data_IF_493114036617
#
_entry.id   IF_493114036617
#
_cell.length_a   1.000
_cell.length_b   1.000
_cell.length_c   1.000
_cell.angle_alpha   90.00
_cell.angle_beta   90.00
_cell.angle_gamma   90.00
#
_symmetry.space_group_name_H-M   'P 1'
#
loop_
_entity.id
_entity.type
_entity.pdbx_description
1 polymer ?
#
# COMPACT_ATOMS: atom_id res chain seq x y z
N UNK A 1 41.80 -14.81 10.50
CA UNK A 1 40.28 -14.71 9.54
C UNK A 1 40.36 -13.03 9.87
N UNK A 2 40.28 -12.30 9.40
CA UNK A 2 39.84 -10.60 9.31
C UNK A 2 38.87 -10.87 9.54
N UNK A 3 37.73 -10.21 10.11
CA UNK A 3 36.44 -10.19 9.96
C UNK A 3 36.10 -8.72 9.72
N UNK A 4 35.86 -8.90 8.43
CA UNK A 4 35.22 -7.35 7.61
C UNK A 4 34.25 -7.10 8.68
N UNK A 5 34.45 -5.60 9.35
CA UNK A 5 33.20 -4.89 9.81
C UNK A 5 32.71 -4.23 8.58
N UNK A 6 31.58 -4.53 8.36
CA UNK A 6 30.62 -3.91 7.34
C UNK A 6 30.36 -2.96 7.75
N UNK A 7 30.61 -1.51 7.75
CA UNK A 7 30.43 -0.64 8.19
C UNK A 7 28.63 -0.04 7.72
N UNK A 8 27.87 1.04 9.39
CA UNK A 8 26.83 0.95 9.29
C UNK A 8 25.70 1.82 8.21
N UNK A 9 26.97 2.47 7.37
CA UNK A 9 26.52 3.19 5.99
C UNK A 9 26.66 2.34 4.57
N UNK A 10 27.30 1.67 4.77
CA UNK A 10 27.25 0.38 3.66
C UNK A 10 25.46 -0.50 3.86
N UNK A 11 25.49 -0.58 4.96
CA UNK A 11 24.04 -1.66 5.30
C UNK A 11 22.51 -0.77 5.25
N UNK A 12 22.96 0.48 5.56
CA UNK A 12 21.92 1.50 5.22
C UNK A 12 20.90 2.11 3.48
N UNK A 13 22.50 1.54 2.41
CA UNK A 13 22.47 2.40 1.13
C UNK A 13 22.16 1.04 0.73
N UNK A 14 22.63 -0.25 1.01
CA UNK A 14 22.07 -1.36 0.48
C UNK A 14 20.84 -1.92 0.82
N UNK A 15 19.56 -1.14 2.25
CA UNK A 15 18.80 -1.43 2.29
C UNK A 15 17.83 -0.78 1.43
N UNK A 16 18.19 0.36 1.41
CA UNK A 16 17.50 1.51 0.69
C UNK A 16 17.52 1.41 -0.76
N UNK A 17 18.37 0.87 -1.57
CA UNK A 17 18.64 0.41 -2.90
C UNK A 17 17.42 -1.23 -3.10
N UNK A 18 17.50 -1.57 -2.22
CA UNK A 18 16.53 -3.39 -2.17
C UNK A 18 15.02 -2.43 -1.74
N UNK A 19 15.02 -1.69 -1.44
CA UNK A 19 13.24 -1.02 -0.94
C UNK A 19 13.12 -0.08 -2.09
N UNK A 20 14.36 0.22 -3.24
CA UNK A 20 13.81 1.26 -4.59
C UNK A 20 13.49 0.39 -5.38
N UNK A 21 14.11 -0.96 -5.78
CA UNK A 21 13.60 -2.12 -6.83
C UNK A 21 12.72 -2.73 -5.97
N UNK A 22 12.15 -3.38 -5.07
CA UNK A 22 10.72 -3.48 -4.49
C UNK A 22 9.60 -2.74 -5.44
N UNK A 23 9.71 -0.96 -4.76
CA UNK A 23 9.11 -0.54 -5.38
C UNK A 23 8.97 -0.12 -6.68
N UNK A 24 10.11 -0.11 -7.50
CA UNK A 24 10.33 0.00 -8.77
C UNK A 24 9.34 -1.13 -9.66
N UNK A 25 9.61 -2.56 -9.10
CA UNK A 25 9.22 -3.77 -9.37
C UNK A 25 7.71 -3.49 -9.18
N UNK A 26 7.01 -3.59 -8.57
CA UNK A 26 5.54 -3.18 -8.01
C UNK A 26 5.19 -2.29 -8.63
N UNK A 27 5.67 -0.91 -9.07
CA UNK A 27 5.31 0.24 -10.01
C UNK A 27 5.16 -0.52 -11.51
N UNK A 28 5.88 -1.22 -11.81
CA UNK A 28 6.32 -1.87 -13.50
C UNK A 28 5.51 -2.96 -13.46
N UNK A 29 4.85 -3.85 -12.28
CA UNK A 29 3.75 -5.11 -12.57
C UNK A 29 2.33 -4.14 -12.53
N UNK A 30 2.02 -3.29 -11.84
CA UNK A 30 0.98 -2.45 -11.34
C UNK A 30 0.88 -1.32 -12.39
N UNK A 31 0.70 -0.86 -13.23
CA UNK A 31 1.06 0.54 -13.61
C UNK A 31 0.19 1.41 -12.94
N UNK A 32 -0.88 1.43 -12.14
CA UNK A 32 -1.89 2.35 -11.56
C UNK A 32 -1.82 1.69 -9.87
N UNK A 33 -0.45 1.71 -9.69
CA UNK A 33 0.01 1.43 -7.49
C UNK A 33 -0.45 2.86 -7.03
N UNK A 34 -1.50 2.60 -6.60
CA UNK A 34 -1.51 3.41 -5.23
C UNK A 34 -0.99 3.76 -3.94
N UNK A 35 0.07 4.27 -3.51
CA UNK A 35 0.58 4.53 -2.64
C UNK A 35 0.09 5.34 -0.95
N UNK A 36 -1.01 4.50 0.17
CA UNK A 36 -1.12 5.04 1.44
C UNK A 36 -0.15 5.19 2.43
N UNK A 37 0.13 6.31 3.16
CA UNK A 37 1.00 6.38 4.15
C UNK A 37 -0.06 6.60 5.05
N UNK A 38 -0.72 5.88 6.02
CA UNK A 38 -1.32 5.67 7.17
C UNK A 38 -0.03 5.87 8.50
N UNK A 39 -0.49 7.14 9.15
CA UNK A 39 0.06 7.41 10.69
C UNK A 39 -1.25 7.21 11.39
N UNK A 40 -1.01 5.94 12.48
CA UNK A 40 -1.74 5.30 13.30
C UNK A 40 -1.26 5.66 15.14
N UNK A 41 -2.09 6.32 15.71
CA UNK A 41 -1.54 7.15 17.20
C UNK A 41 -1.73 5.83 17.85
N UNK A 42 -0.85 5.73 19.04
CA UNK A 42 -0.90 4.41 20.16
C UNK A 42 -1.45 3.07 19.44
N UNK A 43 -0.80 2.71 18.39
CA UNK A 43 -0.56 1.25 17.82
C UNK A 43 0.43 0.79 18.50
N UNK A 44 0.39 -0.61 19.17
CA UNK A 44 1.08 -1.48 19.53
C UNK A 44 1.87 -2.36 18.96
N UNK A 45 2.89 -2.62 18.54
CA UNK A 45 3.32 -4.34 17.72
C UNK A 45 2.57 -5.17 17.65
N UNK A 46 1.51 -5.41 19.07
CA UNK A 46 0.92 -6.59 18.80
C UNK A 46 -0.49 -6.66 18.30
N UNK A 47 -0.68 -5.00 17.96
CA UNK A 47 -2.10 -4.52 17.27
C UNK A 47 -1.80 -4.50 15.84
N UNK A 48 -0.52 -4.29 15.10
CA UNK A 48 -0.27 -4.36 13.44
C UNK A 48 -1.10 -5.55 12.84
N UNK A 49 -0.95 -6.72 13.08
CA UNK A 49 -1.55 -7.99 12.56
C UNK A 49 -3.04 -7.71 12.40
N UNK A 50 -3.71 -7.15 13.64
CA UNK A 50 -5.18 -7.32 13.56
C UNK A 50 -5.49 -6.33 12.52
N UNK A 51 -4.72 -4.83 12.82
CA UNK A 51 -5.11 -3.89 11.93
C UNK A 51 -4.85 -4.45 10.11
N UNK A 52 -3.84 -5.22 10.02
CA UNK A 52 -3.50 -5.87 8.71
C UNK A 52 -4.67 -6.27 8.39
N UNK A 53 -5.28 -7.91 9.15
CA UNK A 53 -6.87 -8.94 8.91
C UNK A 53 -7.90 -7.11 8.19
N UNK A 54 -8.03 -6.74 9.74
CA UNK A 54 -9.59 -5.61 9.26
C UNK A 54 -9.45 -4.87 7.90
N UNK A 55 -8.22 -4.22 7.21
CA UNK A 55 -7.76 -3.49 6.38
C UNK A 55 -8.28 -4.40 5.18
N UNK A 56 -7.35 -5.82 5.21
CA UNK A 56 -7.22 -6.40 4.09
C UNK A 56 -9.03 -7.64 3.82
N UNK A 57 -9.68 -7.28 4.89
CA UNK A 57 -10.88 -7.96 4.98
C UNK A 57 -12.12 -6.58 4.08
N UNK A 58 -11.55 -5.61 4.08
CA UNK A 58 -12.24 -4.79 3.69
C UNK A 58 -11.72 -3.97 2.98
N UNK A 59 -10.96 -4.33 2.21
CA UNK A 59 -10.34 -4.02 0.72
C UNK A 59 -10.92 -5.61 -0.10
N UNK A 60 -11.28 -6.89 0.50
CA UNK A 60 -11.57 -7.63 -0.22
C UNK A 60 -13.09 -7.80 -0.42
N UNK A 61 -13.51 -7.21 0.69
CA UNK A 61 -15.47 -7.01 0.65
C UNK A 61 -15.62 -5.44 -0.39
N UNK A 62 -14.65 -5.14 -0.50
CA UNK A 62 -15.14 -3.19 -1.40
C UNK A 62 -14.79 -4.52 -3.09
N UNK A 63 -13.78 -5.07 -3.27
CA UNK A 63 -13.48 -5.69 -4.70
C UNK A 63 -14.53 -6.40 -4.43
N UNK A 64 -14.77 -7.20 -4.03
CA UNK A 64 -16.32 -8.36 -4.22
C UNK A 64 -17.83 -7.42 -4.44
N UNK A 65 -17.86 -6.48 -3.61
CA UNK A 65 -18.96 -5.85 -4.64
C UNK A 65 -18.85 -4.70 -5.65
N UNK A 66 -18.15 -4.24 -6.06
CA UNK A 66 -17.12 -3.71 -7.29
C UNK A 66 -17.81 -5.38 -8.32
N UNK A 67 -16.96 -5.92 -8.06
CA UNK A 67 -17.38 -7.40 -9.15
C UNK A 67 -18.46 -7.57 -9.19
N UNK A 68 -19.77 -7.83 -8.17
CA UNK A 68 -20.88 -7.97 -8.40
C UNK A 68 -21.48 -6.60 -8.84
N UNK A 69 -21.00 -5.45 -8.74
CA UNK A 69 -21.60 -4.81 -9.99
C UNK A 69 -21.28 -4.42 -11.10
N UNK A 70 -20.80 -5.51 -11.99
CA UNK A 70 -20.19 -5.55 -12.83
C UNK A 70 -18.76 -4.37 -13.30
N UNK A 71 -18.18 -3.97 -12.24
CA UNK A 71 -16.74 -2.85 -12.71
C UNK A 71 -15.53 -3.95 -12.26
N UNK A 72 -14.70 -4.02 -12.99
CA UNK A 72 -13.75 -4.71 -13.13
C UNK A 72 -12.67 -4.27 -12.20
N UNK A 73 -11.93 -5.47 -11.18
CA UNK A 73 -11.32 -5.60 -10.25
C UNK A 73 -10.08 -6.38 -10.69
N UNK A 74 -8.69 -5.78 -11.35
CA UNK A 74 -7.77 -6.10 -11.11
C UNK A 74 -6.77 -7.03 -10.05
N UNK A 75 -6.23 -8.20 -10.24
CA UNK A 75 -5.42 -8.91 -9.52
C UNK A 75 -4.65 -7.46 -8.57
N UNK A 76 -5.02 -7.47 -6.85
CA UNK A 76 -4.59 -6.57 -6.22
C UNK A 76 -3.97 -7.08 -4.83
N UNK A 77 -2.35 -6.55 -5.26
CA UNK A 77 -1.08 -6.82 -4.42
C UNK A 77 -1.18 -5.93 -2.79
N UNK A 78 -1.72 -6.41 -1.96
CA UNK A 78 -1.42 -5.69 -0.78
C UNK A 78 -0.23 -5.95 -0.41
N UNK A 79 0.72 -5.00 -0.27
CA UNK A 79 2.11 -4.87 0.70
C UNK A 79 1.98 -3.73 1.96
N UNK A 80 2.32 -4.23 2.34
CA UNK A 80 2.72 -3.33 3.95
C UNK A 80 3.96 -3.40 4.40
N UNK A 81 4.11 -1.92 4.56
CA UNK A 81 5.70 -1.59 5.36
C UNK A 81 5.49 -0.96 6.66
N UNK A 82 5.47 -1.62 7.60
CA UNK A 82 5.42 -0.96 9.09
C UNK A 82 6.95 -0.21 9.39
N UNK A 83 6.98 0.96 9.75
CA UNK A 83 8.32 1.58 10.31
C UNK A 83 7.09 1.90 12.23
N UNK A 84 8.04 1.95 12.86
CA UNK A 84 7.62 2.71 14.42
C UNK A 84 9.04 3.52 14.34
N UNK A 85 8.34 4.78 14.10
CA UNK A 85 9.18 6.45 14.20
C UNK A 85 9.17 5.92 15.96
N UNK A 86 9.91 6.93 17.06
CA UNK A 86 10.03 7.33 17.58
C UNK A 86 8.87 7.71 18.38
N UNK A 87 8.26 7.44 19.52
CA UNK A 87 7.31 8.12 19.76
C UNK A 87 6.08 7.09 19.90
N UNK A 88 4.59 7.48 20.52
CA UNK A 88 3.74 6.95 20.43
C UNK A 88 2.78 6.59 19.04
N UNK A 89 3.93 6.52 18.23
CA UNK A 89 2.99 6.70 16.64
C UNK A 89 3.67 5.49 15.75
N UNK A 90 2.31 4.85 14.89
CA UNK A 90 3.24 3.50 14.09
C UNK A 90 2.60 4.44 12.38
N UNK A 91 3.80 4.13 11.71
CA UNK A 91 3.31 4.39 10.29
C UNK A 91 3.58 3.14 9.62
N UNK A 92 2.15 3.27 8.51
CA UNK A 92 2.04 2.26 7.46
C UNK A 92 2.08 2.80 6.33
N UNK A 93 2.82 1.75 5.48
CA UNK A 93 2.75 2.04 3.64
C UNK A 93 1.67 0.80 3.47
N UNK A 94 0.85 1.05 3.00
CA UNK A 94 -0.06 0.13 2.00
C UNK A 94 0.01 0.36 0.56
N UNK A 95 0.39 -0.08 0.13
CA UNK A 95 0.72 -0.34 -1.54
C UNK A 95 -0.22 -1.25 -2.15
N UNK A 96 -1.37 -0.94 -3.50
CA UNK A 96 -2.34 -1.71 -3.89
C UNK A 96 -2.80 -0.86 -5.20
N UNK A 97 -3.37 -1.97 -6.10
CA UNK A 97 -3.52 -1.23 -7.48
C UNK A 97 -5.21 -0.16 -7.21
N UNK A 98 -4.95 0.70 -7.63
CA UNK A 98 -5.84 1.88 -7.41
C UNK A 98 -7.41 1.65 -8.09
N UNK A 99 -7.04 0.68 -9.08
CA UNK A 99 -8.50 0.20 -10.13
C UNK A 99 -9.33 -0.90 -8.64
N UNK A 100 -8.50 -1.00 -7.70
CA UNK A 100 -9.16 -1.51 -7.01
C UNK A 100 -10.74 -0.66 -6.03
N UNK A 101 -10.56 0.70 -6.20
CA UNK A 101 -11.32 1.62 -6.08
C UNK A 101 -12.15 2.36 -6.94
N UNK A 102 -11.18 2.55 -7.54
CA UNK A 102 -11.71 3.60 -9.11
C UNK A 102 -10.86 3.33 -10.16
N UNK A 103 -11.83 3.13 -11.21
CA UNK A 103 -11.33 2.55 -12.31
C UNK A 103 -12.28 4.08 -13.72
N UNK A 104 -11.24 4.68 -13.78
CA UNK A 104 -11.63 5.81 -14.69
C UNK A 104 -12.88 6.37 -15.85
N UNK A 105 -13.03 4.59 -16.55
CA UNK A 105 -14.24 4.22 -17.70
C UNK A 105 -15.36 4.17 -16.53
N UNK A 106 -15.34 3.33 -15.46
CA UNK A 106 -16.46 2.47 -14.90
C UNK A 106 -17.09 3.25 -13.85
N UNK A 107 -16.28 4.38 -13.20
CA UNK A 107 -16.28 4.89 -12.09
C UNK A 107 -16.34 6.59 -11.96
N UNK A 108 -17.08 7.11 -13.57
CA UNK A 108 -17.21 8.14 -13.97
C UNK A 108 -18.14 9.00 -13.07
N UNK A 109 -17.99 9.80 -12.79
CA UNK A 109 -19.06 10.76 -12.00
C UNK A 109 -19.72 10.46 -12.85
N UNK A 110 -21.38 11.11 -12.83
CA UNK A 110 -22.44 11.49 -13.86
C UNK A 110 -22.25 12.90 -13.89
N UNK A 111 -22.35 12.89 -15.30
CA UNK A 111 -21.94 14.65 -16.05
C UNK A 111 -22.68 15.23 -15.60
N UNK A 112 -22.03 16.40 -14.77
CA UNK A 112 -23.02 17.24 -14.30
C UNK A 112 -23.41 17.91 -15.27
N UNK A 113 -24.64 17.85 -15.66
CA UNK A 113 -26.09 18.93 -16.21
C UNK A 113 -25.36 20.11 -15.51
N UNK A 114 -24.17 21.12 -16.24
CA UNK A 114 -24.72 22.34 -15.98
C UNK A 114 -25.81 23.10 -16.56
N UNK A 115 -26.67 23.28 -15.68
CA UNK A 115 -27.66 24.09 -16.23
C UNK A 115 -27.24 25.48 -16.71
N UNK A 116 -27.07 25.63 -17.70
CA UNK A 116 -26.98 27.50 -18.33
C UNK A 116 -28.12 27.90 -18.42
#
# INVERSE_FOLDING_TARGET
MTHCHTTPTDAHAAKVETLRRVLQQAIDQYPRLAAFLLTLPGITPEAVPHFHEVVYQQIRELAATRQLSGRPVPPTVLRWIWTSPPGQTGRVLLLLNQDTFCHPRYDRPPDRCFET
#
